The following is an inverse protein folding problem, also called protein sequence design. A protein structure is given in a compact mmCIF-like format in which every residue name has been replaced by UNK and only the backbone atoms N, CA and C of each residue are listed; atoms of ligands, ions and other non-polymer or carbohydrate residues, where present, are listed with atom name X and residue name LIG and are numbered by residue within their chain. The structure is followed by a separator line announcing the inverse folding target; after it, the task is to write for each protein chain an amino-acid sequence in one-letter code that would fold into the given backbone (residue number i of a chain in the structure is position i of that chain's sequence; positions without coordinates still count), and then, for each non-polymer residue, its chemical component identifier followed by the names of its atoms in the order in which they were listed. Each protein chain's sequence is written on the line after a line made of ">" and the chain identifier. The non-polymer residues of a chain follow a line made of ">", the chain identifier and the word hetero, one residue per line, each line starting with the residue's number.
data_IF_277783157353
#
_entry.id   IF_277783157353
#
_cell.length_a   1.000
_cell.length_b   1.000
_cell.length_c   1.000
_cell.angle_alpha   90.00
_cell.angle_beta   90.00
_cell.angle_gamma   90.00
#
_symmetry.space_group_name_H-M   'P 1'
#
loop_
_entity.id
_entity.type
_entity.pdbx_description
1 polymer ?
#
# COMPACT_ATOMS: atom_id res chain seq x y z
N UNK A 1 27.40 14.77 -6.31
CA UNK A 1 27.11 15.04 -5.35
C UNK A 1 25.75 15.73 -5.61
N UNK A 2 24.17 15.22 -5.87
CA UNK A 2 23.68 14.30 -5.86
C UNK A 2 22.59 13.96 -7.18
N UNK A 3 22.50 12.70 -8.13
CA UNK A 3 21.70 13.12 -8.88
C UNK A 3 20.63 12.56 -8.60
N UNK A 4 19.64 13.80 -8.51
CA UNK A 4 18.27 13.58 -8.43
C UNK A 4 17.64 12.88 -10.14
N UNK A 5 17.85 11.72 -10.29
CA UNK A 5 17.13 10.82 -11.07
C UNK A 5 15.62 10.22 -10.38
N UNK A 6 14.70 10.30 -11.27
CA UNK A 6 14.12 10.28 -12.34
C UNK A 6 12.29 11.17 -12.29
N UNK A 7 12.51 12.08 -12.67
CA UNK A 7 10.91 13.07 -12.72
C UNK A 7 10.16 11.81 -13.37
N UNK A 8 8.66 11.40 -13.56
CA UNK A 8 7.69 10.80 -14.71
C UNK A 8 6.23 11.28 -13.22
N UNK A 9 5.38 11.66 -13.27
CA UNK A 9 3.96 11.27 -12.66
C UNK A 9 3.47 12.00 -12.19
N UNK A 10 2.91 13.46 -11.87
CA UNK A 10 2.07 14.05 -10.90
C UNK A 10 1.46 14.28 -11.35
N UNK A 11 0.70 13.91 -12.37
CA UNK A 11 -1.14 13.80 -12.96
C UNK A 11 -1.46 12.71 -12.01
N UNK A 12 -1.03 11.69 -11.66
CA UNK A 12 -2.21 10.93 -10.48
C UNK A 12 -1.91 11.94 -8.69
N UNK A 13 -1.13 12.02 -8.63
CA UNK A 13 -0.58 12.65 -7.61
C UNK A 13 -1.85 14.09 -7.54
N UNK A 14 -1.67 15.22 -8.41
CA UNK A 14 -2.27 16.04 -8.63
C UNK A 14 -4.13 15.44 -8.62
N UNK A 15 -3.98 14.57 -9.21
CA UNK A 15 -5.13 14.13 -9.28
C UNK A 15 -6.08 13.60 -8.28
N UNK A 16 -5.00 13.07 -7.25
CA UNK A 16 -5.26 12.58 -5.43
C UNK A 16 -5.41 13.93 -4.84
N UNK A 17 -4.78 15.29 -4.93
CA UNK A 17 -4.63 15.92 -4.20
C UNK A 17 -6.53 16.60 -4.78
N UNK A 18 -6.98 17.08 -6.23
CA UNK A 18 -7.81 17.07 -6.42
C UNK A 18 -9.21 16.90 -5.83
N UNK A 19 -9.10 15.76 -5.37
CA UNK A 19 -9.99 14.88 -5.12
C UNK A 19 -11.12 15.01 -3.87
N UNK A 20 -10.26 16.06 -3.11
CA UNK A 20 -10.81 16.56 -1.89
C UNK A 20 -9.18 16.92 -0.66
N UNK A 21 -9.91 17.47 0.47
CA UNK A 21 -9.03 17.27 1.50
C UNK A 21 -7.92 16.48 1.89
N UNK A 22 -6.81 17.13 2.22
CA UNK A 22 -6.01 15.79 2.59
C UNK A 22 -6.30 15.26 3.90
N UNK A 23 -7.12 15.92 4.67
CA UNK A 23 -7.35 14.86 6.09
C UNK A 23 -8.70 13.89 5.47
N UNK A 24 -9.50 13.96 4.78
CA UNK A 24 -10.16 12.65 4.02
C UNK A 24 -9.53 12.11 3.45
N UNK A 25 -8.55 12.20 2.65
CA UNK A 25 -7.85 11.35 1.89
C UNK A 25 -6.74 10.51 2.79
N UNK A 26 -6.54 11.03 3.64
CA UNK A 26 -5.72 10.50 5.04
C UNK A 26 -6.52 9.50 5.88
N UNK A 27 -7.86 9.67 5.94
CA UNK A 27 -8.69 9.19 6.64
C UNK A 27 -9.06 7.69 6.29
N UNK A 28 -9.20 7.95 4.43
CA UNK A 28 -9.44 6.87 3.71
C UNK A 28 -8.36 5.64 3.88
N UNK A 29 -7.20 6.34 3.39
CA UNK A 29 -6.22 5.82 3.41
C UNK A 29 -5.76 4.33 4.68
N UNK A 30 -5.82 5.52 6.07
CA UNK A 30 -6.14 4.87 7.43
C UNK A 30 -7.73 3.77 7.58
N UNK A 31 -8.37 3.98 6.74
CA UNK A 31 -9.39 3.03 7.00
C UNK A 31 -8.81 1.71 6.43
N UNK A 32 -8.55 1.78 5.04
CA UNK A 32 -7.80 0.17 4.48
C UNK A 32 -6.95 0.21 4.92
N UNK A 33 -5.70 0.15 5.28
CA UNK A 33 -4.42 0.23 5.76
C UNK A 33 -3.98 -0.28 6.91
N UNK A 34 -4.83 0.10 8.38
CA UNK A 34 -4.58 0.45 9.18
C UNK A 34 -4.36 -1.01 10.22
N UNK A 35 -5.78 -1.83 9.76
CA UNK A 35 -5.66 -3.65 9.34
C UNK A 35 -4.58 -4.14 9.35
N UNK A 36 -3.79 -4.12 8.31
CA UNK A 36 -2.35 -3.96 8.09
C UNK A 36 -1.52 -3.83 9.10
N UNK A 37 -1.63 -2.68 8.81
CA UNK A 37 0.01 -2.19 9.96
C UNK A 37 -0.20 -2.66 11.25
N UNK A 38 -1.41 -2.41 11.74
CA UNK A 38 -1.70 -2.83 13.04
C UNK A 38 -1.21 -4.73 13.34
N UNK A 39 -1.50 -5.20 12.65
CA UNK A 39 -0.83 -6.62 12.10
C UNK A 39 0.38 -6.96 12.07
N UNK A 40 1.25 -5.91 11.15
CA UNK A 40 2.51 -5.94 10.93
C UNK A 40 3.52 -5.71 11.95
N UNK A 41 3.34 -4.61 12.74
CA UNK A 41 3.49 -4.12 14.05
C UNK A 41 3.57 -5.12 15.53
N UNK A 42 2.30 -5.76 15.21
CA UNK A 42 2.37 -6.77 16.74
C UNK A 42 2.67 -8.01 16.13
N UNK A 43 2.93 -8.22 14.93
CA UNK A 43 3.83 -9.60 14.51
C UNK A 43 5.12 -9.73 13.77
N UNK A 44 5.47 -8.79 13.88
CA UNK A 44 6.67 -8.43 13.24
C UNK A 44 6.54 -9.34 11.62
N UNK A 45 5.28 -8.65 10.83
CA UNK A 45 5.17 -9.49 9.88
C UNK A 45 5.67 -8.06 8.08
N UNK A 46 5.49 -8.66 7.32
CA UNK A 46 5.62 -7.86 6.24
C UNK A 46 4.46 -8.07 5.03
N UNK A 47 3.08 -8.03 5.61
CA UNK A 47 2.21 -8.09 5.06
C UNK A 47 2.19 -6.78 3.72
N UNK A 48 2.46 -5.52 4.85
CA UNK A 48 2.57 -4.22 3.64
C UNK A 48 2.58 -4.07 2.89
N UNK A 49 4.09 -4.86 2.64
CA UNK A 49 5.18 -4.87 1.36
C UNK A 49 4.84 -5.84 0.75
N UNK A 50 3.67 -6.97 0.53
CA UNK A 50 3.76 -7.75 -0.12
C UNK A 50 2.22 -7.57 -0.85
N UNK A 51 1.59 -6.52 -0.24
CA UNK A 51 0.31 -6.06 -0.87
C UNK A 51 0.73 -5.07 -2.05
N UNK A 52 1.25 -4.63 -1.60
CA UNK A 52 1.81 -3.06 -2.13
C UNK A 52 2.78 -3.95 -3.87
N UNK A 53 3.84 -4.58 -3.22
CA UNK A 53 4.25 -5.84 -4.20
C UNK A 53 3.12 -6.26 -5.30
N UNK A 54 2.40 -6.84 -4.99
CA UNK A 54 0.66 -7.58 -5.54
C UNK A 54 0.11 -6.65 -6.45
N UNK A 55 -0.22 -5.66 -5.85
CA UNK A 55 -1.08 -4.83 -6.48
C UNK A 55 0.06 -3.90 -7.77
N UNK A 56 1.14 -3.71 -7.66
CA UNK A 56 2.11 -2.87 -8.47
C UNK A 56 2.34 -4.53 -9.69
N UNK A 57 2.76 -5.45 -9.46
CA UNK A 57 2.66 -6.56 -10.28
C UNK A 57 1.05 -7.04 -11.47
N UNK A 58 -0.10 -6.47 -10.75
CA UNK A 58 -1.17 -6.33 -11.25
C UNK A 58 -1.66 -7.69 -10.84
N UNK A 59 -1.52 -8.06 -9.70
CA UNK A 59 -2.59 -8.68 -9.13
C UNK A 59 -1.80 -10.49 -9.05
N UNK A 60 -0.63 -10.42 -9.80
CA UNK A 60 0.08 -12.01 -9.73
C UNK A 60 0.96 -12.12 -8.98
N UNK A 61 0.37 -13.46 -8.43
CA UNK A 61 1.10 -13.96 -7.41
C UNK A 61 2.43 -14.41 -7.83
N UNK A 62 2.56 -14.87 -9.09
CA UNK A 62 4.36 -15.61 -9.57
C UNK A 62 5.60 -13.89 -9.56
N UNK A 63 4.54 -13.13 -9.84
CA UNK A 63 5.41 -11.60 -10.52
C UNK A 63 5.75 -10.96 -9.01
N UNK A 64 4.50 -11.33 -8.15
CA UNK A 64 5.23 -10.87 -6.75
C UNK A 64 6.29 -11.62 -6.07
N UNK A 65 6.08 -12.82 -5.99
CA UNK A 65 7.06 -14.03 -5.61
C UNK A 65 8.10 -13.27 -5.85
N UNK A 66 8.68 -12.97 -7.37
CA UNK A 66 9.55 -12.78 -8.27
C UNK A 66 10.51 -11.52 -7.20
N UNK A 67 9.72 -10.87 -7.54
CA UNK A 67 10.24 -9.04 -7.13
C UNK A 67 9.95 -9.17 -5.26
N UNK A 68 9.62 -10.16 -4.43
CA UNK A 68 9.78 -9.91 -3.24
C UNK A 68 10.67 -11.30 -3.08
N UNK A 69 11.69 -11.88 -3.80
CA UNK A 69 12.82 -12.99 -3.54
C UNK A 69 11.88 -13.94 -3.12
N UNK A 70 10.66 -14.26 -2.98
CA UNK A 70 10.26 -15.55 -1.69
C UNK A 70 9.40 -16.31 -2.71
N UNK A 71 8.62 -17.19 -2.29
CA UNK A 71 7.95 -18.45 -2.58
C UNK A 71 6.55 -18.30 -3.02
N UNK A 72 5.77 -18.08 -4.07
CA UNK A 72 4.37 -18.05 -4.87
C UNK A 72 3.75 -18.33 -3.44
N UNK A 73 3.82 -19.11 -2.40
CA UNK A 73 2.77 -19.93 -1.60
C UNK A 73 2.92 -19.17 -0.08
N UNK A 74 4.24 -18.10 0.04
CA UNK A 74 4.72 -17.45 0.74
C UNK A 74 3.27 -16.37 0.57
N UNK A 75 3.61 -15.45 -0.67
CA UNK A 75 2.27 -14.70 -0.97
C UNK A 75 1.01 -15.17 -1.21
N UNK A 76 0.73 -16.12 -1.55
CA UNK A 76 -0.51 -16.85 -1.31
C UNK A 76 -1.14 -16.87 -0.02
N UNK A 77 -0.42 -17.50 1.44
CA UNK A 77 -0.23 -17.39 2.50
C UNK A 77 -0.82 -15.88 2.82
N UNK A 78 0.50 -15.08 2.43
CA UNK A 78 0.04 -13.48 3.19
C UNK A 78 -0.79 -12.67 2.61
N UNK A 79 -1.62 -12.95 1.28
CA UNK A 79 -2.87 -12.35 0.79
C UNK A 79 -3.69 -12.95 1.29
N UNK A 80 -4.14 -14.18 1.74
CA UNK A 80 -5.40 -15.11 2.61
C UNK A 80 -5.17 -13.84 3.55
N UNK A 81 -4.40 -13.94 4.32
CA UNK A 81 -3.94 -13.11 6.07
C UNK A 81 -4.38 -11.83 5.64
N UNK A 82 -4.04 -10.95 4.59
CA UNK A 82 -4.34 -9.76 4.31
C UNK A 82 -6.22 -9.72 3.61
N UNK A 83 -6.05 -10.30 3.06
CA UNK A 83 -8.16 -10.38 2.78
C UNK A 83 -8.53 -10.51 4.22
N UNK A 84 -8.63 -11.69 4.88
CA UNK A 84 -8.65 -11.81 6.65
C UNK A 84 -9.15 -10.50 7.50
N UNK A 85 -7.72 -9.97 7.19
CA UNK A 85 -7.72 -8.39 8.17
C UNK A 85 -8.19 -7.55 8.09
N UNK A 86 -8.62 -7.26 6.29
CA UNK A 86 -9.72 -6.39 5.90
C UNK A 86 -11.30 -6.57 5.08
N UNK A 87 -11.44 -7.89 5.47
CA UNK A 87 -12.63 -8.66 5.52
C UNK A 87 -13.31 -8.30 4.32
N UNK A 88 -12.25 -8.68 3.06
CA UNK A 88 -12.80 -8.49 2.04
C UNK A 88 -12.01 -8.94 1.48
N UNK A 89 -12.53 -9.21 0.10
CA UNK A 89 -11.76 -9.95 -0.98
C UNK A 89 -10.74 -8.99 -2.14
N UNK A 90 -9.46 -9.53 -2.08
CA UNK A 90 -8.42 -8.26 -2.72
C UNK A 90 -8.48 -8.57 -4.06
N UNK A 91 -9.09 -9.57 -4.64
CA UNK A 91 -9.36 -9.75 -6.08
C UNK A 91 -10.72 -9.53 -6.65
N UNK A 92 -11.58 -8.42 -5.91
CA UNK A 92 -12.51 -7.78 -6.10
C UNK A 92 -11.60 -6.44 -7.00
N UNK A 93 -12.30 -6.09 -8.49
CA UNK A 93 -11.65 -5.02 -8.86
C UNK A 93 -11.74 -3.53 -7.91
N UNK A 94 -12.68 -3.52 -7.46
CA UNK A 94 -13.12 -2.34 -7.08
C UNK A 94 -12.37 -2.09 -5.32
N UNK A 95 -12.69 -4.04 -4.77
CA UNK A 95 -11.34 -3.63 -3.38
C UNK A 95 -10.08 -3.21 -3.82
N UNK A 96 -9.31 -3.55 -4.90
CA UNK A 96 -8.10 -3.52 -5.32
C UNK A 96 -7.96 -2.12 -5.93
N UNK A 97 -8.46 -1.70 -6.75
CA UNK A 97 -8.67 -0.08 -6.63
C UNK A 97 -8.65 0.91 -5.90
N UNK A 98 -9.51 0.73 -4.29
CA UNK A 98 -9.38 1.50 -3.19
C UNK A 98 -8.28 1.00 -2.42
N UNK A 99 -7.54 -0.16 -2.78
CA UNK A 99 -6.42 -0.29 -1.66
C UNK A 99 -5.21 0.19 -2.40
N UNK A 100 -5.00 0.20 -3.96
CA UNK A 100 -4.25 0.83 -4.71
C UNK A 100 -4.24 2.67 -4.38
N UNK A 101 -5.33 3.17 -4.22
CA UNK A 101 -5.35 4.65 -4.04
C UNK A 101 -5.17 4.68 -2.17
N UNK A 102 -5.19 4.24 -1.53
CA UNK A 102 -4.61 4.15 -0.38
C UNK A 102 -3.57 4.16 -0.03
N UNK A 103 -2.88 3.14 -0.94
CA UNK A 103 -1.54 3.15 -0.86
C UNK A 103 -0.50 4.94 -1.75
N UNK A 104 -1.09 5.04 -2.71
CA UNK A 104 -0.93 5.84 -3.32
C UNK A 104 -0.85 7.50 -2.11
N UNK A 105 -1.86 7.76 -2.01
CA UNK A 105 -2.04 8.49 -0.89
C UNK A 105 -1.26 8.51 0.07
N UNK A 106 -1.07 7.27 0.70
CA UNK A 106 0.10 7.50 2.09
C UNK A 106 1.70 7.68 1.34
N UNK A 107 1.85 7.51 0.03
CA UNK A 107 3.30 7.57 -0.34
C UNK A 107 3.17 9.09 -0.71
N UNK A 108 1.85 10.02 -0.92
CA UNK A 108 2.03 11.26 -1.39
C UNK A 108 2.16 12.18 -0.11
N UNK A 109 1.86 12.15 0.94
CA UNK A 109 2.52 12.09 2.32
C UNK A 109 3.69 12.35 1.90
N UNK A 110 4.42 13.94 2.13
CA UNK A 110 5.49 14.19 2.24
C UNK A 110 5.88 13.60 3.86
N UNK A 111 7.41 12.73 4.50
CA UNK A 111 7.49 12.34 5.50
C UNK A 111 7.13 13.54 6.48
N UNK A 112 6.05 13.08 7.54
CA UNK A 112 6.10 14.22 8.57
C UNK A 112 7.13 14.40 9.32
N UNK A 113 7.99 15.20 8.63
CA UNK A 113 9.45 15.74 9.50
C UNK A 113 9.19 15.80 10.80
N UNK A 114 9.60 15.20 11.42
CA UNK A 114 10.23 14.65 12.93
C UNK A 114 10.27 15.99 13.93
N UNK A 115 8.51 15.90 14.15
CA UNK A 115 8.17 16.38 15.07
C UNK A 115 7.41 15.63 16.32
N UNK A 116 7.94 15.35 16.91
CA UNK A 116 7.59 14.79 18.72
C UNK A 116 7.38 13.37 19.07
N UNK A 117 7.85 12.68 18.98
CA UNK A 117 8.07 11.84 20.75
C UNK A 117 8.34 12.57 21.29
N UNK A 118 7.75 12.67 22.78
CA UNK A 118 7.34 13.50 23.64
C UNK A 118 9.22 13.55 24.36
#
# INVERSE_FOLDING_TARGET
>A
MASVSIAHSGGLEALLASLGPADTLNAFAQRHLSPIDTYDRQRGTALMTTLEAFLDAGASLEATALRLGTHRNTVRYRLRCIAGLIDRDIHDPRVALELHLALRIRQSRPPASLDAVP
#
